data_IF_756586344220
#
_entry.id   IF_756586344220
#
_cell.length_a   1.000
_cell.length_b   1.000
_cell.length_c   1.000
_cell.angle_alpha   90.00
_cell.angle_beta   90.00
_cell.angle_gamma   90.00
#
_symmetry.space_group_name_H-M   'P 1'
#
loop_
_entity.id
_entity.type
_entity.pdbx_description
1 polymer ?
#
# COMPACT_ATOMS: atom_id res chain seq x y z
N UNK A 1 8.78 -0.01 -18.68
CA UNK A 1 8.23 -0.52 -16.97
C UNK A 1 6.57 0.52 -17.01
N UNK A 2 5.89 -0.18 -16.74
CA UNK A 2 4.80 0.32 -16.19
C UNK A 2 4.32 1.63 -15.45
N UNK A 3 4.03 2.66 -15.50
CA UNK A 3 3.92 3.77 -15.08
C UNK A 3 2.48 3.81 -13.96
N UNK A 4 3.22 2.80 -12.23
CA UNK A 4 1.92 2.74 -11.59
C UNK A 4 1.58 4.68 -10.69
N UNK A 5 0.69 5.20 -11.64
CA UNK A 5 0.09 6.33 -10.93
C UNK A 5 0.14 6.36 -9.20
N UNK A 6 0.66 7.33 -8.71
CA UNK A 6 1.30 7.54 -7.03
C UNK A 6 -0.68 7.43 -6.56
N UNK A 7 -2.11 7.66 -6.90
CA UNK A 7 -2.94 7.69 -6.75
C UNK A 7 -3.55 6.24 -6.55
N UNK A 8 -3.03 5.55 -7.81
CA UNK A 8 -2.91 3.81 -7.63
C UNK A 8 -2.60 3.30 -6.38
N UNK A 9 -1.29 3.66 -6.36
CA UNK A 9 -0.14 3.15 -4.86
C UNK A 9 -0.94 3.42 -3.64
N UNK A 10 -1.45 4.56 -3.64
CA UNK A 10 -1.82 4.95 -2.00
C UNK A 10 -3.39 4.37 -1.89
N UNK A 11 -4.11 3.94 -2.92
CA UNK A 11 -5.58 3.23 -2.74
C UNK A 11 -5.16 1.58 -2.78
N UNK A 12 -4.18 1.15 -3.61
CA UNK A 12 -3.55 -0.20 -2.94
C UNK A 12 -3.39 -0.13 -1.46
N UNK A 13 -2.10 0.84 -0.99
CA UNK A 13 -1.81 0.65 0.26
C UNK A 13 -3.05 0.90 1.00
N UNK A 14 -4.30 1.33 0.91
CA UNK A 14 -5.58 1.92 1.78
C UNK A 14 -6.28 0.52 2.01
N UNK A 15 -6.41 -0.08 0.80
CA UNK A 15 -7.08 -1.29 0.79
C UNK A 15 -5.95 -2.40 1.74
N UNK A 16 -5.05 -2.21 0.83
CA UNK A 16 -3.85 -3.44 2.64
C UNK A 16 -3.84 -3.28 3.99
N UNK A 17 -4.25 -2.09 4.62
CA UNK A 17 -4.27 -1.38 5.78
C UNK A 17 -6.02 -2.03 6.69
N UNK A 18 -6.75 -1.24 5.34
CA UNK A 18 -8.66 -2.19 5.68
C UNK A 18 -8.27 -3.61 5.77
N UNK A 19 -7.25 -4.56 4.69
CA UNK A 19 -7.18 -6.13 5.02
C UNK A 19 -6.60 -6.66 6.35
N UNK A 20 -5.10 -5.63 6.48
CA UNK A 20 -4.85 -6.04 7.98
C UNK A 20 -5.74 -6.00 9.07
N UNK A 21 -6.29 -4.76 9.28
CA UNK A 21 -7.03 -4.44 10.64
C UNK A 21 -8.07 -5.69 10.71
N UNK A 22 -8.86 -6.12 9.35
CA UNK A 22 -9.77 -7.06 9.55
C UNK A 22 -8.95 -8.97 9.29
N UNK A 23 -7.53 -8.50 9.71
CA UNK A 23 -7.46 -10.26 9.29
C UNK A 23 -7.54 -11.17 9.85
N UNK A 24 -7.68 -11.01 11.17
CA UNK A 24 -7.62 -11.59 12.16
C UNK A 24 -9.12 -12.24 11.95
N UNK A 25 -9.96 -11.53 11.59
CA UNK A 25 -11.69 -11.95 11.45
C UNK A 25 -11.81 -12.77 9.85
N UNK A 26 -11.13 -12.08 9.13
CA UNK A 26 -10.66 -13.19 7.93
C UNK A 26 -9.99 -14.93 8.11
N UNK A 27 -9.33 -14.65 9.63
CA UNK A 27 -8.53 -15.89 9.45
C UNK A 27 -9.39 -16.76 10.98
N UNK A 28 -10.81 -16.19 11.11
CA UNK A 28 -11.49 -16.71 12.11
C UNK A 28 -12.93 -17.32 11.06
N UNK A 29 -13.10 -16.39 9.94
CA UNK A 29 -14.21 -16.89 9.09
C UNK A 29 -13.46 -18.00 7.96
N UNK A 30 -12.62 -17.89 7.61
CA UNK A 30 -12.10 -19.06 6.71
C UNK A 30 -11.92 -20.22 7.63
N UNK A 31 -11.83 -19.97 9.17
CA UNK A 31 -11.66 -21.50 9.52
C UNK A 31 -13.07 -21.99 10.15
N UNK A 32 -13.87 -21.70 9.55
CA UNK A 32 -15.32 -21.61 10.10
C UNK A 32 -16.18 -21.60 8.84
N UNK A 33 -15.60 -21.48 7.58
CA UNK A 33 -16.30 -21.62 5.96
C UNK A 33 -15.59 -23.14 5.54
N UNK A 34 -17.26 -23.98 5.43
CA UNK A 34 -16.87 -24.93 4.74
C UNK A 34 -16.42 -24.75 3.18
N UNK A 35 -15.29 -25.81 3.32
CA UNK A 35 -14.43 -25.64 1.80
C UNK A 35 -15.32 -25.84 0.21
N UNK A 36 -16.19 -26.39 1.12
CA UNK A 36 -17.19 -26.35 -0.49
C UNK A 36 -18.08 -24.84 -0.74
N UNK A 37 -17.66 -23.97 0.35
CA UNK A 37 -18.22 -22.88 0.55
C UNK A 37 -17.46 -21.98 -0.84
N UNK A 38 -18.69 -20.99 -2.24
CA UNK A 38 -17.93 -20.38 -3.23
C UNK A 38 -16.62 -19.57 -2.81
N UNK A 39 -16.87 -19.04 -1.47
CA UNK A 39 -15.49 -17.87 -0.90
C UNK A 39 -14.69 -18.22 -0.19
N UNK A 40 -14.12 -19.60 -0.12
CA UNK A 40 -13.36 -20.37 0.78
C UNK A 40 -12.07 -19.87 0.00
N UNK A 41 -11.90 -20.35 -1.74
CA UNK A 41 -10.93 -20.36 -2.55
C UNK A 41 -10.39 -18.24 -2.21
N UNK A 42 -11.27 -17.85 -2.34
CA UNK A 42 -11.31 -16.33 -2.60
C UNK A 42 -11.15 -15.61 -0.96
N UNK A 43 -11.58 -15.81 0.02
CA UNK A 43 -10.58 -15.66 1.07
C UNK A 43 -9.13 -16.05 1.54
N UNK A 44 -9.57 -17.37 1.07
CA UNK A 44 -8.23 -17.65 1.19
C UNK A 44 -6.75 -16.92 0.43
N UNK A 45 -7.33 -16.88 -0.91
CA UNK A 45 -6.62 -15.90 -1.59
C UNK A 45 -5.94 -14.62 -0.86
N UNK A 46 -6.89 -14.15 -0.12
CA UNK A 46 -7.07 -12.45 0.21
C UNK A 46 -5.74 -12.69 1.30
N UNK A 47 -6.29 -13.88 2.15
CA UNK A 47 -5.36 -13.41 3.64
C UNK A 47 -3.65 -14.17 3.05
N UNK A 48 -3.64 -14.78 1.93
CA UNK A 48 -2.82 -14.91 1.40
C UNK A 48 -1.88 -14.01 0.59
N UNK A 49 -2.47 -12.77 -0.02
CA UNK A 49 -2.05 -11.61 -0.85
C UNK A 49 -1.88 -10.67 0.35
N UNK A 50 -2.34 -10.75 1.52
CA UNK A 50 -2.38 -9.83 2.57
C UNK A 50 -0.85 -10.18 3.67
N UNK A 51 -0.48 -11.76 3.49
CA UNK A 51 1.07 -11.73 3.60
C UNK A 51 2.17 -11.50 3.33
N UNK A 52 1.90 -11.43 1.79
CA UNK A 52 3.00 -11.35 1.12
C UNK A 52 2.98 -9.43 0.72
N UNK A 53 1.74 -8.85 1.22
CA UNK A 53 2.08 -7.39 0.95
C UNK A 53 2.22 -7.07 2.78
N UNK A 54 2.68 -7.62 4.29
CA UNK A 54 3.56 -7.65 5.30
C UNK A 54 4.94 -7.73 4.87
N UNK A 55 5.46 -8.64 3.85
CA UNK A 55 6.73 -8.42 3.68
C UNK A 55 7.45 -7.33 2.96
N UNK A 56 6.22 -6.12 1.99
CA UNK A 56 6.48 -5.18 1.29
C UNK A 56 6.64 -4.00 2.07
N UNK A 57 6.13 -4.23 3.41
CA UNK A 57 5.87 -2.94 4.19
C UNK A 57 7.15 -3.17 5.27
N UNK A 58 8.05 -4.21 5.36
CA UNK A 58 9.56 -4.17 5.48
C UNK A 58 10.63 -3.50 4.26
N UNK A 59 10.19 -3.61 3.02
CA UNK A 59 11.48 -3.10 2.44
C UNK A 59 11.17 -1.81 1.85
N UNK A 60 10.82 -0.96 3.07
CA UNK A 60 11.49 0.58 2.69
C UNK A 60 13.00 1.03 2.71
N UNK A 61 13.26 0.02 1.93
CA UNK A 61 14.90 0.64 2.22
C UNK A 61 15.01 2.06 2.11
N UNK A 62 16.69 2.01 2.46
CA UNK A 62 16.98 3.48 2.44
C UNK A 62 17.08 4.30 1.14
N UNK A 63 17.02 3.22 0.00
CA UNK A 63 17.03 4.38 -1.79
C UNK A 63 15.42 5.46 -1.37
N UNK A 64 14.32 5.04 -0.58
CA UNK A 64 13.28 5.53 -0.44
C UNK A 64 13.41 6.35 0.26
N UNK A 65 14.18 6.87 1.78
CA UNK A 65 14.48 7.94 2.05
C UNK A 65 15.09 8.92 1.42
N UNK A 66 16.08 8.77 0.85
CA UNK A 66 17.25 9.64 -0.43
C UNK A 66 15.59 10.00 -1.74
N UNK A 67 14.48 8.95 -1.73
CA UNK A 67 13.96 9.58 -2.76
C UNK A 67 12.61 10.35 -2.68
N UNK A 68 12.33 10.64 -1.15
CA UNK A 68 11.29 11.38 -0.59
C UNK A 68 12.19 12.49 0.15
N UNK A 69 13.46 12.32 0.25
CA UNK A 69 13.99 13.54 0.55
C UNK A 69 14.49 14.63 -0.48
N UNK A 70 15.02 13.91 -1.79
CA UNK A 70 15.04 14.63 -2.70
C UNK A 70 13.58 15.49 -3.38
N UNK A 71 12.41 14.60 -3.65
CA UNK A 71 11.45 14.67 -4.02
C UNK A 71 10.85 16.17 -2.74
N UNK A 72 11.08 15.74 -1.53
CA UNK A 72 10.93 17.21 -0.45
C UNK A 72 11.52 18.13 -0.94
N UNK A 73 12.68 18.52 -1.15
CA UNK A 73 13.56 19.05 -1.65
C UNK A 73 13.48 19.63 -2.91
N UNK A 74 13.29 19.24 -3.74
CA UNK A 74 12.47 19.32 -5.23
C UNK A 74 10.89 20.64 -5.56
N UNK A 75 10.25 19.87 -4.49
CA UNK A 75 8.98 20.70 -4.00
C UNK A 75 8.96 22.50 -3.39
N UNK A 76 9.90 22.22 -2.37
CA UNK A 76 10.10 23.19 -1.37
C UNK A 76 11.12 24.43 -2.72
N UNK A 77 12.21 23.54 -3.06
CA UNK A 77 12.77 24.94 -4.15
C UNK A 77 11.79 24.84 -5.52
N UNK A 78 10.62 24.33 -5.85
CA UNK A 78 9.75 24.98 -6.76
C UNK A 78 8.60 25.61 -6.29
N UNK A 79 8.10 25.86 -5.04
CA UNK A 79 7.31 26.30 -4.33
C UNK A 79 7.60 28.23 -4.22
N UNK A 80 9.59 27.50 -3.45
CA UNK A 80 9.97 29.13 -3.60
C UNK A 80 9.63 30.20 -4.86
N UNK A 81 10.42 29.33 -5.88
CA UNK A 81 10.40 29.95 -7.20
C UNK A 81 8.89 30.58 -7.39
N UNK A 82 8.18 29.28 -7.53
CA UNK A 82 6.29 29.89 -7.39
C UNK A 82 5.89 31.19 -6.87
N UNK A 83 6.24 31.21 -5.21
CA UNK A 83 6.68 32.48 -4.66
C UNK A 83 7.15 33.99 -4.95
N UNK A 84 8.37 33.32 -5.53
CA UNK A 84 9.54 34.57 -5.96
C UNK A 84 8.34 35.11 -7.44
N UNK A 85 8.00 34.11 -8.38
CA UNK A 85 7.28 35.01 -9.24
C UNK A 85 5.78 35.65 -9.03
N UNK A 86 5.07 35.67 -7.85
CA UNK A 86 3.86 36.49 -7.69
C UNK A 86 4.29 37.71 -6.92
N UNK A 87 5.45 38.35 -6.96
CA UNK A 87 6.19 39.45 -6.88
C UNK A 87 6.29 40.77 -7.86
#
# INVERSE_FOLDING_TARGET
MMFVPIDAISKTLEGYKAIQLHRTSFQDLLANLPKSDPLYNELQQLIALSDKCKDLEISVGEEDSQTIQQFNALSEQLSSKLNEMRI
#
